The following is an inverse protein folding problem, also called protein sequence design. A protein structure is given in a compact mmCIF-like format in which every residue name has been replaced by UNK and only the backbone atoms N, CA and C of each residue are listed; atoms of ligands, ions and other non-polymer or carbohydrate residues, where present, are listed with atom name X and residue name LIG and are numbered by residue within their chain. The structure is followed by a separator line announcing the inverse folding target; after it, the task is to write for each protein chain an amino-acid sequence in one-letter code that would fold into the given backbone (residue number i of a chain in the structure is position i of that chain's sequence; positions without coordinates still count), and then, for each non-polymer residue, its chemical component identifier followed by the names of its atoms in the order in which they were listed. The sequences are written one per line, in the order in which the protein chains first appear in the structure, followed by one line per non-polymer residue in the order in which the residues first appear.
data_IF_910441169501
#
_entry.id   IF_910441169501
#
_cell.length_a   1.000
_cell.length_b   1.000
_cell.length_c   1.000
_cell.angle_alpha   90.00
_cell.angle_beta   90.00
_cell.angle_gamma   90.00
#
_symmetry.space_group_name_H-M   'P 1'
#
loop_
_entity.id
_entity.type
_entity.pdbx_description
1 polymer ?
#
# COMPACT_ATOMS: atom_id res chain seq x y z
N UNK A 1 -20.27 -19.59 21.46
CA UNK A 1 -19.61 -20.82 21.05
C UNK A 1 -19.22 -21.18 20.41
N UNK A 2 -17.93 -20.92 20.05
CA UNK A 2 -17.18 -20.79 18.28
C UNK A 2 -17.12 -22.54 18.07
N UNK A 3 -17.59 -23.05 16.90
CA UNK A 3 -18.02 -24.45 16.57
C UNK A 3 -16.19 -25.42 16.68
N UNK A 4 -16.30 -26.32 16.54
CA UNK A 4 -14.62 -26.79 16.52
C UNK A 4 -14.55 -26.74 15.58
N UNK A 5 -15.00 -26.68 13.98
CA UNK A 5 -14.70 -26.46 12.96
C UNK A 5 -13.76 -24.84 12.70
N UNK A 6 -14.76 -23.82 13.50
CA UNK A 6 -14.10 -22.52 13.67
C UNK A 6 -12.99 -22.02 14.00
N UNK A 7 -12.25 -23.01 14.86
CA UNK A 7 -11.33 -23.15 15.30
C UNK A 7 -10.17 -23.82 14.84
N UNK A 8 -10.82 -24.53 14.28
CA UNK A 8 -9.70 -25.30 12.92
C UNK A 8 -9.32 -24.50 11.83
N UNK A 9 -10.33 -23.79 11.57
CA UNK A 9 -10.22 -22.54 10.22
C UNK A 9 -9.54 -21.32 10.97
N UNK A 10 -9.22 -21.05 11.84
CA UNK A 10 -8.58 -19.91 13.18
C UNK A 10 -7.51 -19.77 12.98
N UNK A 11 -7.12 -21.60 13.47
CA UNK A 11 -5.63 -21.83 13.08
C UNK A 11 -4.85 -21.84 12.13
N UNK A 12 -5.72 -22.54 11.30
CA UNK A 12 -4.65 -23.00 9.61
C UNK A 12 -4.54 -21.37 9.27
N UNK A 13 -5.61 -20.27 9.32
CA UNK A 13 -5.22 -18.49 8.78
C UNK A 13 -4.04 -18.34 9.71
N UNK A 14 -4.05 -18.45 11.25
CA UNK A 14 -2.87 -18.03 11.93
C UNK A 14 -1.80 -18.60 11.66
N UNK A 15 -1.70 -19.78 11.11
CA UNK A 15 0.09 -20.47 10.24
C UNK A 15 0.42 -20.21 9.09
N UNK A 16 -0.96 -19.44 8.41
CA UNK A 16 -0.41 -19.01 7.00
C UNK A 16 0.11 -17.53 7.24
N UNK A 17 -0.54 -17.44 8.06
CA UNK A 17 -0.07 -15.75 8.20
C UNK A 17 1.36 -15.98 8.66
N UNK A 18 1.56 -16.47 9.79
CA UNK A 18 3.49 -16.67 10.55
C UNK A 18 3.98 -16.90 9.07
N UNK A 19 3.64 -17.79 8.00
CA UNK A 19 4.78 -18.39 6.99
C UNK A 19 4.76 -16.66 6.45
N UNK A 20 3.58 -16.00 6.15
CA UNK A 20 3.98 -14.75 5.46
C UNK A 20 4.76 -13.40 5.63
N UNK A 21 4.46 -13.68 7.18
CA UNK A 21 5.24 -12.88 7.93
C UNK A 21 6.85 -13.28 7.26
N UNK A 22 6.65 -14.39 8.15
CA UNK A 22 8.28 -14.92 7.61
C UNK A 22 8.71 -14.82 6.11
N UNK A 23 8.34 -14.66 5.27
CA UNK A 23 8.49 -14.68 3.98
C UNK A 23 8.76 -13.17 3.68
N UNK A 24 7.46 -12.41 4.08
CA UNK A 24 7.88 -10.70 3.78
C UNK A 24 9.68 -10.75 4.77
N UNK A 25 9.74 -10.80 6.09
CA UNK A 25 11.09 -10.96 6.63
C UNK A 25 12.26 -11.17 5.72
N UNK A 26 12.23 -12.78 5.08
CA UNK A 26 13.18 -12.82 4.58
C UNK A 26 13.30 -12.03 3.27
N UNK A 27 12.29 -11.81 2.38
CA UNK A 27 12.47 -11.29 1.19
C UNK A 27 13.00 -9.22 1.58
N UNK A 28 12.70 -9.07 2.76
CA UNK A 28 13.31 -7.58 3.22
C UNK A 28 14.71 -8.35 3.40
N UNK A 29 15.06 -9.11 3.97
CA UNK A 29 16.61 -9.43 4.25
C UNK A 29 17.24 -9.23 3.00
N UNK A 30 17.22 -10.69 2.34
CA UNK A 30 18.16 -10.69 1.18
C UNK A 30 17.79 -10.72 0.09
N UNK A 31 16.12 -10.26 -0.37
CA UNK A 31 15.32 -10.19 -1.60
C UNK A 31 14.96 -11.40 -1.86
N UNK A 32 14.17 -11.23 -2.76
CA UNK A 32 13.22 -12.34 -3.66
C UNK A 32 14.07 -13.27 -4.32
N UNK A 33 14.65 -13.03 -5.21
CA UNK A 33 15.54 -13.63 -5.96
C UNK A 33 16.58 -14.71 -5.16
N UNK A 34 16.91 -14.00 -4.21
CA UNK A 34 18.19 -15.36 -2.90
C UNK A 34 17.98 -15.74 -2.05
N UNK A 35 16.46 -15.50 -1.95
CA UNK A 35 15.70 -16.22 -0.71
C UNK A 35 15.32 -17.42 -1.38
N UNK A 36 14.83 -18.96 -0.37
CA UNK A 36 14.39 -20.06 -0.64
C UNK A 36 13.53 -20.57 0.36
N UNK A 37 12.24 -21.35 -0.48
CA UNK A 37 11.76 -21.62 0.90
C UNK A 37 12.06 -22.48 2.23
N UNK A 38 13.59 -22.69 1.93
CA UNK A 38 14.10 -23.51 3.32
C UNK A 38 14.54 -22.03 4.01
N UNK A 39 14.92 -21.16 3.21
CA UNK A 39 15.23 -20.16 4.34
C UNK A 39 13.59 -19.32 5.32
N UNK A 40 12.43 -19.31 4.49
CA UNK A 40 11.50 -19.08 4.75
C UNK A 40 10.53 -20.05 5.98
N UNK A 41 11.02 -21.23 5.92
CA UNK A 41 10.41 -21.79 7.31
C UNK A 41 11.31 -21.92 8.41
N UNK A 42 12.84 -21.82 7.79
CA UNK A 42 13.52 -21.65 8.82
C UNK A 42 13.09 -20.60 9.99
N UNK A 43 12.88 -19.65 8.92
CA UNK A 43 12.41 -18.12 9.56
C UNK A 43 10.64 -18.46 10.38
N UNK A 44 9.98 -18.98 9.84
CA UNK A 44 8.99 -19.43 10.70
C UNK A 44 8.73 -20.34 11.62
N UNK A 45 9.97 -21.47 11.94
CA UNK A 45 10.48 -22.04 12.55
C UNK A 45 9.42 -23.36 12.64
N UNK A 46 9.09 -23.80 11.20
CA UNK A 46 8.23 -24.78 11.39
C UNK A 46 9.11 -25.93 9.71
N UNK A 47 8.22 -26.97 9.97
CA UNK A 47 8.63 -28.21 8.78
C UNK A 47 8.25 -27.50 7.56
N UNK A 48 9.57 -27.84 6.69
CA UNK A 48 9.04 -27.93 5.10
C UNK A 48 7.83 -28.03 4.78
N UNK A 49 7.68 -28.83 5.19
CA UNK A 49 6.03 -29.68 4.93
C UNK A 49 4.99 -28.85 5.47
N UNK A 50 4.90 -27.93 6.12
CA UNK A 50 3.83 -27.14 6.89
C UNK A 50 4.10 -26.31 5.71
N UNK A 51 4.97 -25.71 4.94
CA UNK A 51 4.67 -24.65 3.81
C UNK A 51 4.08 -25.39 3.06
N UNK A 52 4.06 -26.24 2.16
CA UNK A 52 3.30 -27.15 1.25
C UNK A 52 2.11 -27.26 1.30
N UNK A 53 1.90 -26.74 2.57
CA UNK A 53 0.23 -27.30 3.24
C UNK A 53 -0.47 -26.10 2.60
N UNK A 54 -0.19 -24.72 2.53
CA UNK A 54 -0.13 -23.26 2.10
C UNK A 54 0.05 -22.78 0.66
N UNK A 55 0.99 -22.93 0.38
CA UNK A 55 1.84 -22.65 -1.05
C UNK A 55 2.38 -23.80 -1.97
N UNK A 56 2.57 -23.72 -3.16
CA UNK A 56 2.72 -24.48 -4.02
C UNK A 56 4.17 -24.42 -4.71
N UNK A 57 4.28 -22.97 -4.64
CA UNK A 57 5.31 -22.62 -5.06
C UNK A 57 6.34 -21.23 -3.90
N UNK A 58 7.69 -20.79 -4.01
CA UNK A 58 7.69 -19.93 -3.41
C UNK A 58 7.17 -18.20 -4.06
N UNK A 59 6.53 -18.60 -5.55
CA UNK A 59 5.60 -17.55 -6.15
C UNK A 59 4.48 -17.07 -5.34
N UNK A 60 3.95 -17.86 -5.02
CA UNK A 60 2.67 -18.15 -4.37
C UNK A 60 3.18 -17.53 -3.07
N UNK A 61 3.83 -17.84 -2.41
CA UNK A 61 4.13 -16.97 -1.18
C UNK A 61 4.92 -15.81 -1.12
N UNK A 62 5.21 -15.29 -2.49
CA UNK A 62 5.63 -13.77 -2.38
C UNK A 62 4.17 -13.12 -3.32
N UNK A 63 3.11 -13.83 -3.76
CA UNK A 63 1.71 -13.20 -4.06
C UNK A 63 1.01 -12.86 -2.84
N UNK A 64 1.22 -13.93 -1.91
CA UNK A 64 0.60 -13.86 -0.35
C UNK A 64 1.58 -12.38 0.53
N UNK A 65 2.38 -12.38 0.17
CA UNK A 65 3.22 -11.13 0.89
C UNK A 65 2.58 -9.85 0.45
N UNK A 66 2.49 -9.89 -0.98
CA UNK A 66 1.83 -8.82 -1.89
C UNK A 66 0.82 -8.56 -1.37
N UNK A 67 -0.51 -9.09 -1.15
CA UNK A 67 -1.53 -9.00 -0.41
C UNK A 67 -1.45 -8.62 0.84
N UNK A 68 -0.61 -9.40 1.76
CA UNK A 68 -0.48 -8.40 3.33
C UNK A 68 -0.07 -7.33 3.07
N UNK A 69 1.10 -6.65 1.90
CA UNK A 69 1.92 -5.85 1.94
C UNK A 69 0.96 -4.49 1.18
N UNK A 70 -0.36 -4.77 0.74
CA UNK A 70 -1.56 -3.97 0.40
C UNK A 70 -2.47 -4.19 1.02
N UNK A 71 -2.72 -4.49 2.31
CA UNK A 71 -3.69 -4.35 3.40
C UNK A 71 -2.96 -3.59 4.13
N UNK A 72 -1.84 -3.80 4.21
CA UNK A 72 -1.09 -2.57 5.25
C UNK A 72 -1.03 -1.40 4.44
N UNK A 73 -0.85 -1.03 3.52
CA UNK A 73 -0.89 -0.12 2.47
C UNK A 73 -2.08 0.64 2.87
N UNK A 74 -3.09 -0.18 2.38
CA UNK A 74 -4.79 0.41 2.88
C UNK A 74 -5.24 0.87 4.44
N UNK A 75 -4.85 -0.12 5.29
CA UNK A 75 -4.83 0.56 6.49
C UNK A 75 -4.06 1.85 6.54
N UNK A 76 -2.81 2.06 6.65
CA UNK A 76 -2.16 3.06 6.68
C UNK A 76 -3.00 4.47 6.10
N UNK A 77 -3.49 4.28 4.80
CA UNK A 77 -4.38 4.56 4.10
C UNK A 77 -5.46 5.97 5.08
N UNK A 78 -6.06 4.28 5.45
CA UNK A 78 -7.88 5.01 6.21
C UNK A 78 -7.04 5.20 7.58
N UNK A 79 -5.98 4.78 8.11
CA UNK A 79 -5.99 5.12 9.74
C UNK A 79 -5.07 7.07 9.79
N UNK A 80 -4.25 7.39 8.26
CA UNK A 80 -3.87 8.74 7.95
C UNK A 80 -5.33 9.41 8.08
N UNK A 81 -6.57 9.38 7.16
CA UNK A 81 -7.88 10.20 7.17
C UNK A 81 -8.50 9.85 8.44
N UNK A 82 -8.26 9.16 9.02
CA UNK A 82 -8.96 8.99 9.86
C UNK A 82 -8.17 9.40 11.72
N UNK A 83 -7.11 10.27 11.11
CA UNK A 83 -6.83 10.92 12.47
C UNK A 83 -6.89 11.96 13.18
N UNK A 84 -7.80 11.72 14.49
CA UNK A 84 -8.86 13.24 14.77
C UNK A 84 -7.76 14.39 15.15
N UNK A 85 -8.23 15.47 14.79
CA UNK A 85 -7.72 16.84 15.21
C UNK A 85 -6.66 17.27 13.90
N UNK A 86 -6.43 16.23 12.89
CA UNK A 86 -6.11 17.02 11.85
C UNK A 86 -7.42 17.78 10.32
N UNK A 87 -6.73 18.58 10.49
CA UNK A 87 -7.63 19.24 9.10
C UNK A 87 -7.47 18.56 7.67
N UNK A 88 -8.15 18.86 7.06
CA UNK A 88 -8.10 17.76 6.06
C UNK A 88 -6.78 17.50 4.85
N UNK A 89 -6.09 19.45 4.72
CA UNK A 89 -5.09 19.82 4.28
C UNK A 89 -4.50 18.64 4.62
N UNK A 90 -4.24 18.67 6.18
CA UNK A 90 -2.77 17.63 6.96
C UNK A 90 -2.78 16.32 6.56
N UNK A 91 -4.38 15.52 6.57
CA UNK A 91 -4.70 14.30 6.42
C UNK A 91 -4.24 14.11 4.93
N UNK A 92 -4.58 14.78 3.75
CA UNK A 92 -3.79 14.72 2.51
C UNK A 92 -2.64 14.69 2.49
N UNK A 93 -1.62 15.76 3.09
CA UNK A 93 -0.45 15.55 2.88
C UNK A 93 0.28 14.46 3.72
N UNK A 94 -0.31 13.75 4.55
CA UNK A 94 0.00 12.61 5.10
C UNK A 94 -0.05 11.44 4.64
N UNK A 95 -0.93 11.43 3.68
CA UNK A 95 -1.68 10.43 2.26
C UNK A 95 -0.33 10.74 1.83
N UNK A 96 -0.25 11.67 1.17
CA UNK A 96 0.97 11.66 -0.32
C UNK A 96 2.01 11.26 0.81
N UNK A 97 2.84 12.03 1.96
CA UNK A 97 4.11 11.07 2.15
C UNK A 97 3.58 9.64 2.71
N UNK A 98 2.72 9.27 3.15
CA UNK A 98 2.88 7.50 3.18
C UNK A 98 3.40 6.81 1.71
N UNK A 99 2.28 7.61 0.43
CA UNK A 99 2.90 6.87 -0.69
C UNK A 99 4.42 7.31 -1.13
N UNK A 100 4.93 8.07 -1.07
CA UNK A 100 6.40 8.49 -1.23
C UNK A 100 7.29 7.71 -0.50
N UNK A 101 6.90 7.02 0.56
CA UNK A 101 7.93 5.92 1.16
C UNK A 101 7.68 4.76 0.79
N UNK A 102 6.56 4.51 -0.11
CA UNK A 102 6.47 2.59 -0.76
C UNK A 102 7.39 3.17 -2.24
N UNK A 103 8.08 1.86 -1.47
CA UNK A 103 9.68 1.84 -2.54
C UNK A 103 10.92 2.52 -2.58
N UNK A 104 11.10 2.84 -1.17
CA UNK A 104 12.15 3.42 -0.32
C UNK A 104 13.70 2.97 -0.17
N UNK A 105 12.92 1.45 0.10
CA UNK A 105 14.19 0.39 0.27
C UNK A 105 14.66 -0.82 -0.38
N UNK A 106 15.75 -0.90 -0.86
CA UNK A 106 16.38 -1.62 -2.36
C UNK A 106 15.15 -3.41 -2.49
N UNK A 107 15.14 -3.76 -1.16
CA UNK A 107 14.10 -4.62 -1.17
C UNK A 107 12.46 -4.85 -1.74
N UNK A 108 12.26 -3.55 -1.24
CA UNK A 108 10.66 -3.78 -1.74
C UNK A 108 10.98 -2.89 -2.99
N UNK A 109 11.60 -2.84 -3.67
CA UNK A 109 12.07 -2.31 -5.15
C UNK A 109 12.08 -3.47 -5.86
N UNK A 110 12.90 -4.73 -5.10
CA UNK A 110 12.46 -5.54 -5.91
C UNK A 110 11.09 -6.52 -5.66
N UNK A 111 10.52 -6.51 -4.64
CA UNK A 111 9.09 -7.31 -4.45
C UNK A 111 8.43 -6.01 -5.35
N UNK A 112 8.45 -4.87 -5.41
CA UNK A 112 7.51 -4.06 -6.28
C UNK A 112 8.04 -4.64 -7.94
N UNK A 113 9.18 -4.95 -8.42
CA UNK A 113 9.65 -5.43 -9.50
C UNK A 113 8.83 -6.44 -10.09
N UNK A 114 9.08 -8.01 -9.08
CA UNK A 114 8.30 -8.73 -8.85
C UNK A 114 6.99 -9.06 -9.25
N UNK A 115 6.12 -8.02 -8.71
CA UNK A 115 4.70 -7.69 -9.05
C UNK A 115 4.72 -7.33 -10.23
N UNK A 116 5.62 -6.62 -11.04
CA UNK A 116 5.30 -5.68 -12.25
C UNK A 116 5.21 -7.00 -13.31
N UNK A 117 5.93 -8.00 -12.81
CA UNK A 117 6.64 -9.02 -13.85
C UNK A 117 5.00 -9.96 -14.62
N UNK A 118 5.24 -9.94 -15.98
CA UNK A 118 3.94 -10.22 -16.82
C UNK A 118 3.37 -11.47 -16.41
N UNK A 119 3.73 -12.77 -15.94
CA UNK A 119 3.19 -13.64 -14.75
C UNK A 119 2.57 -13.40 -14.01
N UNK A 120 2.62 -12.41 -13.42
CA UNK A 120 2.22 -11.59 -12.34
C UNK A 120 0.30 -10.59 -12.35
N UNK A 121 1.00 -10.48 -14.01
CA UNK A 121 -0.38 -8.91 -13.86
C UNK A 121 -1.32 -9.47 -13.45
N UNK A 122 -2.55 -10.65 -13.54
CA UNK A 122 -3.38 -10.89 -12.82
C UNK A 122 -3.86 -10.50 -11.67
N UNK A 123 -2.61 -10.72 -10.69
CA UNK A 123 -2.47 -10.19 -9.76
C UNK A 123 -2.24 -8.97 -8.63
N UNK A 124 -1.02 -8.55 -9.71
CA UNK A 124 -0.80 -6.78 -10.15
C UNK A 124 -2.55 -6.18 -10.17
N UNK A 125 -2.99 -6.55 -10.92
CA UNK A 125 -4.30 -5.48 -12.16
C UNK A 125 -5.50 -5.96 -10.50
N UNK A 126 -5.86 -7.33 -9.92
CA UNK A 126 -6.43 -7.13 -8.86
C UNK A 126 -6.55 -6.25 -7.57
N UNK A 127 -4.99 -6.37 -6.84
CA UNK A 127 -4.46 -6.06 -5.97
C UNK A 127 -4.53 -4.39 -5.98
N UNK A 128 -4.35 -3.71 -7.17
CA UNK A 128 -4.54 -2.27 -7.84
C UNK A 128 -6.16 -1.42 -7.60
N UNK A 129 -6.62 -2.96 -7.80
CA UNK A 129 -7.91 -2.36 -8.35
C UNK A 129 -8.72 -2.31 -6.90
N UNK A 130 -7.83 -2.93 -5.73
CA UNK A 130 -8.43 -3.00 -4.54
C UNK A 130 -7.95 -1.56 -3.63
N UNK A 131 -6.66 -1.05 -3.78
CA UNK A 131 -6.26 0.26 -3.59
C UNK A 131 -7.17 0.99 -3.72
N UNK A 132 -7.21 1.16 -5.48
CA UNK A 132 -7.73 2.19 -5.97
C UNK A 132 -9.39 2.37 -5.11
N UNK A 133 -10.17 1.38 -5.06
CA UNK A 133 -11.39 1.47 -4.57
C UNK A 133 -10.97 2.03 -2.86
N UNK A 134 -10.63 1.38 -2.50
CA UNK A 134 -10.34 2.08 -1.08
C UNK A 134 -10.01 3.50 -0.77
N UNK A 135 -8.83 3.83 -1.46
CA UNK A 135 -7.71 4.55 -1.26
C UNK A 135 -8.99 6.25 -2.06
N UNK A 136 -9.87 6.04 -2.84
CA UNK A 136 -10.98 6.24 -3.59
C UNK A 136 -11.85 6.95 -2.24
N UNK A 137 -12.72 5.97 -1.91
CA UNK A 137 -13.19 6.42 -0.92
C UNK A 137 -12.70 7.54 0.24
N UNK A 138 -11.58 7.15 0.56
CA UNK A 138 -11.05 7.81 1.87
C UNK A 138 -10.76 9.40 0.87
N UNK A 139 -10.12 9.38 -0.37
CA UNK A 139 -9.38 11.08 -0.79
C UNK A 139 -10.62 11.47 -0.78
N UNK A 140 -12.00 10.62 -1.18
CA UNK A 140 -13.47 11.53 -1.77
C UNK A 140 -14.08 12.19 -0.48
N UNK A 141 -13.56 11.24 0.96
CA UNK A 141 -13.90 11.79 2.07
C UNK A 141 -13.16 12.86 2.69
N UNK A 142 -12.09 13.10 2.69
CA UNK A 142 -11.27 13.97 2.58
C UNK A 142 -11.40 15.21 2.29
N UNK A 143 -11.41 15.05 0.61
CA UNK A 143 -12.02 16.54 0.14
C UNK A 143 -13.26 17.13 -0.11
N UNK A 144 -14.47 16.18 0.52
CA UNK A 144 -15.28 16.48 1.06
C UNK A 144 -15.36 17.15 2.28
N UNK A 145 -14.70 16.59 3.25
CA UNK A 145 -14.54 17.41 4.77
C UNK A 145 -13.54 19.15 4.57
N UNK A 146 -13.06 18.98 3.23
CA UNK A 146 -11.96 20.01 3.11
C UNK A 146 -13.26 20.78 2.53
N UNK A 147 -13.99 20.85 1.86
CA UNK A 147 -15.11 21.24 1.49
C UNK A 147 -15.73 22.15 2.15
N UNK A 148 -16.37 20.99 3.53
CA UNK A 148 -17.43 21.65 4.41
C UNK A 148 -16.53 22.59 5.27
N UNK A 149 -14.77 22.52 5.44
CA UNK A 149 -13.87 23.17 5.95
C UNK A 149 -13.70 24.61 6.02
N UNK A 150 -14.21 24.45 4.50
CA UNK A 150 -14.00 26.06 3.34
C UNK A 150 -12.24 26.00 2.90
N UNK A 151 -11.66 24.33 3.01
CA UNK A 151 -10.06 24.61 2.77
C UNK A 151 -10.21 24.07 1.21
N UNK A 152 -11.13 23.65 0.85
CA UNK A 152 -11.13 22.77 -0.45
C UNK A 152 -12.53 23.69 -1.22
N UNK A 153 -12.21 23.91 -2.81
CA UNK A 153 -13.02 24.04 -3.60
C UNK A 153 -13.76 23.54 -5.47
N UNK A 154 -13.67 22.37 -5.01
CA UNK A 154 -14.17 21.52 -5.86
C UNK A 154 -15.43 21.66 -5.87
N UNK A 155 -16.00 21.52 -7.24
CA UNK A 155 -17.61 20.97 -7.13
C UNK A 155 -18.03 19.76 -6.81
N UNK A 156 -16.93 18.64 -7.56
CA UNK A 156 -17.36 17.44 -7.19
C UNK A 156 -16.30 16.62 -6.66
N UNK A 157 -16.12 16.44 -5.38
CA UNK A 157 -15.26 15.56 -4.73
C UNK A 157 -15.21 14.04 -5.26
N UNK A 158 -16.05 13.83 -5.72
CA UNK A 158 -15.49 12.35 -6.34
C UNK A 158 -14.09 12.75 -7.77
N UNK A 159 -14.66 13.38 -8.46
CA UNK A 159 -13.73 13.77 -9.63
C UNK A 159 -12.33 14.36 -9.25
N UNK A 160 -12.11 15.39 -8.23
CA UNK A 160 -11.07 15.69 -7.18
C UNK A 160 -10.28 14.62 -6.81
N UNK A 161 -11.21 13.83 -6.00
CA UNK A 161 -10.28 12.46 -5.52
C UNK A 161 -9.29 11.26 -7.00
N UNK A 162 -10.85 11.41 -7.64
CA UNK A 162 -10.10 10.96 -9.19
C UNK A 162 -8.88 11.49 -9.70
N UNK A 163 -8.58 12.89 -9.34
CA UNK A 163 -7.15 13.62 -9.98
C UNK A 163 -6.32 13.09 -8.92
N UNK A 164 -6.27 13.66 -7.67
CA UNK A 164 -5.71 13.22 -7.23
C UNK A 164 -5.21 12.01 -6.62
N UNK A 165 -5.88 10.62 -6.90
CA UNK A 165 -5.11 9.76 -6.77
C UNK A 165 -4.63 9.43 -8.65
N UNK A 166 -4.67 9.99 -9.52
CA UNK A 166 -4.22 9.62 -10.46
C UNK A 166 -2.77 10.56 -10.35
N UNK A 167 -2.24 11.44 -9.71
CA UNK A 167 -1.18 11.90 -9.62
C UNK A 167 -0.10 11.26 -9.10
N UNK A 168 -1.01 10.54 -7.73
CA UNK A 168 -0.10 9.46 -6.70
C UNK A 168 0.42 8.37 -7.68
N UNK A 169 -0.67 7.64 -8.80
CA UNK A 169 -0.48 6.37 -8.92
C UNK A 169 1.05 7.41 -10.05
N UNK A 170 1.49 7.69 -10.53
CA UNK A 170 2.08 8.47 -11.68
C UNK A 170 3.44 8.47 -10.95
N UNK A 171 3.73 8.96 -9.28
CA UNK A 171 4.87 9.18 -8.71
C UNK A 171 5.70 7.98 -8.67
N UNK A 172 5.53 6.89 -8.68
CA UNK A 172 6.79 6.24 -9.26
C UNK A 172 7.15 6.15 -10.62
N UNK A 173 6.60 6.12 -11.33
CA UNK A 173 7.05 6.58 -12.58
C UNK A 173 8.28 7.61 -12.70
N UNK A 174 7.66 9.03 -12.51
CA UNK A 174 8.41 9.93 -12.14
C UNK A 174 9.73 9.91 -11.22
N UNK A 175 9.74 8.78 -10.26
CA UNK A 175 11.13 8.54 -9.75
C UNK A 175 12.00 7.54 -10.50
N UNK A 176 11.22 6.54 -10.51
CA UNK A 176 11.91 5.73 -12.18
C UNK A 176 12.70 6.68 -12.94
N UNK A 177 12.74 7.87 -13.60
CA UNK A 177 13.26 8.62 -14.67
C UNK A 177 14.01 9.58 -13.95
N UNK A 178 14.43 9.19 -12.51
CA UNK A 178 15.76 9.67 -11.84
C UNK A 178 15.39 11.19 -10.98
N UNK A 179 14.25 11.62 -11.02
CA UNK A 179 14.04 12.37 -10.16
C UNK A 179 14.22 11.81 -8.70
N UNK A 180 14.61 13.25 -7.92
CA UNK A 180 14.55 12.82 -6.30
C UNK A 180 13.22 12.54 -5.95
N UNK A 181 13.07 11.68 -4.89
CA UNK A 181 11.81 11.52 -4.23
C UNK A 181 10.81 12.62 -3.61
N UNK A 182 11.76 13.35 -2.68
CA UNK A 182 11.27 14.57 -1.81
C UNK A 182 11.20 15.92 -2.68
N UNK A 183 11.69 15.97 -3.61
CA UNK A 183 11.35 17.31 -4.84
C UNK A 183 10.17 16.92 -5.53
N UNK A 184 9.73 15.63 -5.69
CA UNK A 184 9.16 15.26 -6.79
C UNK A 184 7.53 15.14 -5.55
N UNK A 185 7.46 14.68 -4.26
CA UNK A 185 6.40 14.58 -3.53
C UNK A 185 5.82 16.21 -2.95
N UNK A 186 7.02 16.95 -2.98
CA UNK A 186 6.93 18.27 -2.08
C UNK A 186 6.10 19.13 -3.70
N UNK A 187 6.70 18.61 -4.58
CA UNK A 187 5.87 19.75 -6.16
C UNK A 187 4.50 18.84 -6.27
N UNK A 188 4.31 17.61 -5.95
CA UNK A 188 2.74 17.01 -6.30
C UNK A 188 2.13 17.77 -4.94
N UNK A 189 2.52 17.71 -4.00
CA UNK A 189 1.64 18.03 -2.96
C UNK A 189 1.77 19.48 -3.16
N UNK A 190 2.08 20.48 -3.50
CA UNK A 190 2.00 21.50 -4.26
C UNK A 190 0.43 22.03 -5.05
N UNK A 191 1.08 20.76 -6.25
CA UNK A 191 -0.06 20.76 -7.42
C UNK A 191 -1.32 20.34 -7.14
N UNK A 192 -1.41 19.10 -6.11
CA UNK A 192 -3.16 19.00 -5.43
C UNK A 192 -2.95 20.11 -4.87
N UNK A 193 -2.63 20.67 -3.96
CA UNK A 193 -3.19 22.16 -3.05
C UNK A 193 -4.09 23.07 -3.60
N UNK A 194 -2.76 23.02 -4.86
CA UNK A 194 -3.28 24.56 -5.89
C UNK A 194 -4.30 24.07 -6.96
N UNK A 195 -4.70 22.70 -7.03
CA UNK A 195 -5.74 22.12 -7.92
C UNK A 195 -7.08 21.92 -7.29
N UNK A 196 -7.28 21.72 -6.07
CA UNK A 196 -7.96 21.55 -4.84
C UNK A 196 -8.91 23.37 -4.38
N UNK A 197 -8.03 24.21 -4.86
CA UNK A 197 -8.33 25.41 -4.92
C UNK A 197 -8.05 25.87 -3.31
N UNK A 198 -6.90 25.46 -2.97
CA UNK A 198 -6.15 25.74 -1.13
C UNK A 198 -5.64 27.11 -1.56
N UNK A 199 -5.81 28.12 -0.45
CA UNK A 199 -5.26 29.15 -0.67
C UNK A 199 -4.34 29.53 0.64
N UNK A 200 -4.34 28.68 1.91
CA UNK A 200 -3.44 28.66 2.57
C UNK A 200 -2.29 29.36 2.86
N UNK A 201 -1.57 29.86 4.02
CA UNK A 201 -0.44 30.24 3.90
C UNK A 201 0.20 28.65 4.20
N UNK A 202 1.16 28.71 3.18
CA UNK A 202 2.03 27.28 3.56
C UNK A 202 2.14 25.95 2.26
N UNK A 203 1.13 27.08 1.51
CA UNK A 203 1.52 25.82 0.08
C UNK A 203 3.10 26.04 -0.22
N UNK A 204 3.69 25.07 -0.66
CA UNK A 204 5.10 25.10 -0.71
C UNK A 204 5.34 25.73 -2.06
#
# INVERSE_FOLDING_TARGET
MATIAGRASERRESRKGALVDAALAVFMDKGVAASSVDDIVEAASVAKGTFYLYFRTKDDAVNAVAERVVDAVIRDFESAAATPGLSSVERLLTLGRSVGRVGTEPHEHELIDVFHRAENRAIHDRLMGRILVRAMATVESIVSDGIAEGQFAPQDPRLAAGFVLATFTSLHDLVDHGADIGDVASELNAFILRGLGYAGEGAP
#
